data_IF_369861828419
#
_entry.id   IF_369861828419
#
_cell.length_a   1.000
_cell.length_b   1.000
_cell.length_c   1.000
_cell.angle_alpha   90.00
_cell.angle_beta   90.00
_cell.angle_gamma   90.00
#
_symmetry.space_group_name_H-M   'P 1'
#
loop_
_entity.id
_entity.type
_entity.pdbx_description
1 polymer ?
#
# COMPACT_ATOMS: atom_id res chain seq x y z
N UNK A 1 -22.27 -4.86 26.35
CA UNK A 1 -21.67 -3.91 24.75
C UNK A 1 -20.15 -3.56 24.88
N UNK A 2 -19.97 -5.13 24.00
CA UNK A 2 -18.18 -5.36 23.77
C UNK A 2 -17.49 -4.07 22.97
N UNK A 3 -18.17 -2.67 23.03
CA UNK A 3 -18.05 -2.34 22.08
C UNK A 3 -16.31 -1.09 22.54
N UNK A 4 -15.89 -1.40 23.71
CA UNK A 4 -14.97 -0.78 24.86
C UNK A 4 -13.55 -1.20 24.34
N UNK A 5 -12.74 -0.75 23.50
CA UNK A 5 -11.64 -0.41 23.61
C UNK A 5 -10.36 -1.15 22.41
N UNK A 6 -11.68 -2.20 21.25
CA UNK A 6 -10.73 -1.94 19.89
C UNK A 6 -12.03 -2.49 19.28
N UNK A 7 -12.01 -1.68 17.80
CA UNK A 7 -12.50 -1.61 16.99
C UNK A 7 -11.94 -2.71 15.72
N UNK A 8 -13.16 -3.77 16.33
CA UNK A 8 -12.68 -5.13 15.48
C UNK A 8 -13.37 -5.02 14.02
N UNK A 9 -12.17 -4.94 12.92
CA UNK A 9 -12.38 -4.93 11.62
C UNK A 9 -13.33 -5.77 10.57
N UNK A 10 -13.28 -7.06 11.34
CA UNK A 10 -14.37 -8.08 10.63
C UNK A 10 -16.12 -7.49 10.53
N UNK A 11 -16.72 -6.65 10.73
CA UNK A 11 -17.53 -6.14 10.72
C UNK A 11 -17.66 -5.62 9.08
N UNK A 12 -16.52 -4.86 8.82
CA UNK A 12 -16.09 -4.11 7.41
C UNK A 12 -16.40 -4.94 6.12
N UNK A 13 -15.37 -6.02 6.37
CA UNK A 13 -15.29 -7.21 5.47
C UNK A 13 -14.94 -8.03 5.94
N UNK A 14 -14.80 -9.46 5.24
CA UNK A 14 -14.02 -11.26 5.87
C UNK A 14 -13.27 -10.57 5.83
N UNK A 15 -12.07 -10.12 5.16
CA UNK A 15 -10.44 -10.23 5.29
C UNK A 15 -9.77 -9.68 6.26
N UNK A 16 -10.96 -8.80 7.07
CA UNK A 16 -10.22 -7.84 8.33
C UNK A 16 -10.92 -8.99 9.41
N UNK A 17 -11.42 -10.36 9.39
CA UNK A 17 -11.63 -11.00 10.38
C UNK A 17 -9.66 -11.74 11.47
N UNK A 18 -10.40 -11.29 12.75
CA UNK A 18 -9.03 -11.43 13.47
C UNK A 18 -8.49 -10.29 13.54
N UNK A 19 -8.34 -9.18 12.34
CA UNK A 19 -7.96 -8.12 12.82
C UNK A 19 -8.62 -6.76 13.93
N UNK A 20 -7.32 -5.99 14.49
CA UNK A 20 -8.80 -4.83 15.75
C UNK A 20 -7.49 -3.45 15.20
N UNK A 21 -7.89 -2.70 15.54
CA UNK A 21 -7.56 -1.64 16.14
C UNK A 21 -7.88 -0.98 17.53
N UNK A 22 -6.18 -1.68 17.84
CA UNK A 22 -5.80 -1.45 19.69
C UNK A 22 -4.51 -0.06 19.73
N UNK A 23 -5.19 0.39 20.81
CA UNK A 23 -3.83 1.73 21.28
C UNK A 23 -3.58 2.80 20.31
N UNK A 24 -3.98 2.97 19.16
CA UNK A 24 -3.46 3.22 17.99
C UNK A 24 -3.00 2.17 17.13
N UNK A 25 -2.63 1.04 17.32
CA UNK A 25 -1.96 0.43 16.37
C UNK A 25 -2.77 -0.43 15.71
N UNK A 26 -2.66 -1.15 14.32
CA UNK A 26 -3.60 -2.33 13.75
C UNK A 26 -2.65 -3.47 14.09
N UNK A 27 -3.62 -4.14 14.51
CA UNK A 27 -3.56 -5.48 15.36
C UNK A 27 -3.66 -7.26 14.59
N UNK A 28 -3.33 -8.18 15.37
CA UNK A 28 -4.33 -9.36 14.68
C UNK A 28 -4.13 -10.23 15.65
N UNK A 29 -5.04 -11.34 15.72
CA UNK A 29 -5.20 -12.67 16.70
C UNK A 29 -3.79 -13.59 16.43
N UNK A 30 -2.73 -13.19 15.46
CA UNK A 30 -1.52 -13.65 15.13
C UNK A 30 -0.43 -13.29 16.34
N UNK A 31 -0.84 -11.75 16.60
CA UNK A 31 -0.18 -11.11 17.64
C UNK A 31 0.87 -10.08 16.83
N UNK A 32 0.57 -10.13 15.34
CA UNK A 32 0.56 -9.01 14.33
C UNK A 32 0.51 -7.73 15.13
N UNK A 33 1.63 -6.89 14.97
CA UNK A 33 1.19 -5.25 15.54
C UNK A 33 1.87 -4.34 14.57
N UNK A 34 1.52 -3.46 13.81
CA UNK A 34 1.49 -2.47 12.88
C UNK A 34 1.07 -0.83 13.23
N UNK A 35 2.34 -0.34 12.86
CA UNK A 35 1.85 1.29 13.26
C UNK A 35 1.80 1.21 11.74
N UNK A 36 0.98 3.12 11.63
CA UNK A 36 0.49 3.55 10.44
C UNK A 36 1.80 3.56 9.52
N UNK A 37 3.32 4.00 9.86
CA UNK A 37 4.40 4.58 9.14
C UNK A 37 4.69 2.92 8.67
N UNK A 38 4.62 1.55 9.28
CA UNK A 38 4.49 0.12 8.72
C UNK A 38 3.67 0.21 7.24
N UNK A 39 2.36 0.43 7.88
CA UNK A 39 1.63 0.18 7.02
C UNK A 39 1.49 1.14 5.83
N UNK A 40 1.91 2.36 5.71
CA UNK A 40 2.37 3.34 4.46
C UNK A 40 3.20 2.49 3.84
N UNK A 41 4.47 2.59 4.38
CA UNK A 41 5.68 1.81 3.88
C UNK A 41 5.86 0.65 3.86
N UNK A 42 4.39 -0.30 3.64
CA UNK A 42 4.12 -1.55 2.60
C UNK A 42 3.14 -0.99 2.00
N UNK A 43 2.59 0.03 1.64
CA UNK A 43 1.88 0.33 1.01
C UNK A 43 2.70 0.96 -0.15
N UNK A 44 3.38 1.91 0.09
CA UNK A 44 4.78 2.22 -0.41
C UNK A 44 5.55 1.29 -1.47
N UNK A 45 6.10 0.32 -0.91
CA UNK A 45 7.03 -0.93 -1.54
C UNK A 45 5.89 -1.43 -2.32
N UNK A 46 4.83 -1.69 -1.91
CA UNK A 46 4.01 -2.74 -3.16
C UNK A 46 3.62 -1.40 -4.69
N UNK A 47 3.70 -0.51 -4.16
CA UNK A 47 3.37 0.97 -5.40
C UNK A 47 5.10 0.78 -6.14
N UNK A 48 5.69 0.48 -5.53
CA UNK A 48 7.18 0.60 -6.54
C UNK A 48 7.66 -0.09 -7.57
N UNK A 49 7.57 0.17 -8.48
CA UNK A 49 7.60 -0.57 -10.09
C UNK A 49 6.44 -1.07 -10.58
N UNK A 50 5.13 -0.40 -9.73
CA UNK A 50 3.94 -0.65 -10.37
C UNK A 50 4.17 -0.52 -12.05
N UNK A 51 3.12 -1.01 -11.97
CA UNK A 51 2.84 -1.52 -14.34
C UNK A 51 2.82 0.17 -14.44
N UNK A 52 2.26 1.25 -13.70
CA UNK A 52 2.23 2.32 -13.87
C UNK A 52 3.73 3.28 -14.54
N UNK A 53 4.71 2.67 -13.25
CA UNK A 53 5.73 3.31 -13.09
C UNK A 53 6.60 2.93 -14.46
N UNK A 54 6.46 1.32 -14.90
CA UNK A 54 6.86 0.89 -15.93
C UNK A 54 6.78 1.67 -17.31
N UNK A 55 4.98 1.71 -17.51
CA UNK A 55 4.56 2.60 -18.65
C UNK A 55 5.10 3.99 -18.80
N UNK A 56 5.40 4.96 -17.83
CA UNK A 56 6.02 5.95 -17.78
C UNK A 56 7.39 5.73 -18.15
N UNK A 57 8.23 5.17 -17.71
CA UNK A 57 9.15 4.86 -17.94
C UNK A 57 9.53 4.58 -19.65
N UNK A 58 8.75 3.70 -20.22
CA UNK A 58 8.90 3.49 -21.32
C UNK A 58 8.24 4.70 -22.10
N UNK A 59 7.43 5.30 -22.01
CA UNK A 59 6.66 6.49 -23.03
C UNK A 59 8.35 7.67 -22.70
N UNK A 60 8.70 7.84 -21.49
CA UNK A 60 9.91 7.96 -21.58
C UNK A 60 11.20 8.03 -21.94
N UNK A 61 11.25 6.78 -22.32
CA UNK A 61 12.43 6.36 -22.93
C UNK A 61 12.23 6.63 -24.67
N UNK A 62 11.00 6.19 -25.37
CA UNK A 62 10.25 6.30 -26.46
C UNK A 62 10.76 8.20 -26.74
N UNK A 63 9.92 8.88 -26.33
CA UNK A 63 9.98 10.31 -26.84
C UNK A 63 11.60 10.29 -26.55
N UNK A 64 12.44 10.44 -25.90
CA UNK A 64 14.11 10.71 -25.58
C UNK A 64 14.60 10.04 -27.23
N UNK A 65 14.17 8.93 -27.22
CA UNK A 65 14.61 8.29 -28.65
C UNK A 65 14.36 8.35 -30.02
N UNK A 66 13.00 9.43 -29.90
CA UNK A 66 12.33 10.44 -31.01
C UNK A 66 12.91 11.50 -30.80
N UNK A 67 13.24 12.23 -30.26
CA UNK A 67 13.98 13.68 -29.73
C UNK A 67 15.59 13.38 -30.25
N UNK A 68 15.79 12.37 -29.68
CA UNK A 68 17.35 11.99 -30.67
C UNK A 68 17.56 11.70 -32.17
N UNK A 69 16.70 11.36 -32.38
CA UNK A 69 16.55 11.43 -33.90
C UNK A 69 16.47 12.27 -34.70
N UNK A 70 15.34 13.64 -34.14
CA UNK A 70 15.29 15.15 -34.90
C UNK A 70 16.66 16.11 -34.50
N UNK A 71 16.92 15.64 -33.58
CA UNK A 71 18.73 16.16 -33.19
C UNK A 71 19.94 16.26 -34.19
N UNK A 72 19.66 15.09 -35.34
CA UNK A 72 20.79 14.67 -35.79
C UNK A 72 20.24 15.26 -37.34
#
# INVERSE_FOLDING_TARGET
MKLHKGLELSALDSNWKGWAVKKGYLTNERGVVLTPEQILTGFALIEIGSKNDRNIQREIIRIARLLKTLIK
#
